data_IF_427779007617
#
_entry.id   IF_427779007617
#
_cell.length_a   1.000
_cell.length_b   1.000
_cell.length_c   1.000
_cell.angle_alpha   90.00
_cell.angle_beta   90.00
_cell.angle_gamma   90.00
#
_symmetry.space_group_name_H-M   'P 1'
#
loop_
_entity.id
_entity.type
_entity.pdbx_description
1 polymer ?
#
# COMPACT_ATOMS: atom_id res chain seq x y z
N UNK A 1 -44.76 44.71 -9.44
CA UNK A 1 -43.30 44.49 -10.29
C UNK A 1 -42.41 44.80 -9.11
N UNK A 2 -41.96 43.56 -8.80
CA UNK A 2 -40.70 43.54 -8.11
C UNK A 2 -39.69 43.54 -9.07
N UNK A 3 -38.75 44.30 -9.04
CA UNK A 3 -37.83 44.13 -10.04
C UNK A 3 -36.93 43.68 -9.04
N UNK A 4 -36.25 42.30 -9.18
CA UNK A 4 -35.05 41.17 -8.66
C UNK A 4 -33.62 42.49 -8.61
N UNK A 5 -33.05 42.64 -6.90
CA UNK A 5 -32.10 43.40 -6.89
C UNK A 5 -30.82 42.10 -6.86
N UNK A 6 -31.11 41.47 -8.14
CA UNK A 6 -30.13 40.62 -7.88
C UNK A 6 -28.19 41.08 -7.64
N UNK A 7 -27.45 40.63 -6.31
CA UNK A 7 -26.58 41.11 -6.05
C UNK A 7 -25.41 41.32 -7.23
N UNK A 8 -24.72 42.58 -7.26
CA UNK A 8 -24.02 43.12 -8.40
C UNK A 8 -22.77 42.13 -8.63
N UNK A 9 -22.42 41.34 -7.70
CA UNK A 9 -20.85 40.13 -7.46
C UNK A 9 -21.79 39.34 -8.43
N UNK A 10 -22.96 38.75 -8.31
CA UNK A 10 -23.61 37.73 -9.30
C UNK A 10 -22.82 38.01 -10.58
N UNK A 11 -23.64 39.06 -11.46
CA UNK A 11 -23.76 39.76 -12.83
C UNK A 11 -22.16 40.01 -13.06
N UNK A 12 -21.11 40.35 -12.34
CA UNK A 12 -19.95 40.39 -12.71
C UNK A 12 -19.45 38.89 -12.94
N UNK A 13 -20.04 37.80 -11.73
CA UNK A 13 -19.68 36.43 -12.37
C UNK A 13 -19.86 35.67 -13.29
N UNK A 14 -20.81 36.30 -13.77
CA UNK A 14 -21.90 35.34 -15.34
C UNK A 14 -21.21 36.63 -16.38
N UNK A 15 -20.99 37.49 -16.23
CA UNK A 15 -19.76 38.09 -17.35
C UNK A 15 -18.43 37.16 -17.88
N UNK A 16 -17.71 37.05 -16.59
CA UNK A 16 -16.69 36.22 -16.31
C UNK A 16 -16.71 34.99 -16.74
N UNK A 17 -17.50 34.20 -16.71
CA UNK A 17 -17.86 32.82 -17.34
C UNK A 17 -18.52 32.91 -18.77
N UNK A 18 -19.01 34.07 -19.39
CA UNK A 18 -19.05 34.28 -20.63
C UNK A 18 -18.25 34.55 -21.49
N UNK A 19 -17.50 35.51 -20.82
CA UNK A 19 -16.11 35.94 -21.53
C UNK A 19 -15.32 34.62 -21.52
N UNK A 20 -14.92 33.87 -20.80
CA UNK A 20 -14.35 32.68 -20.69
C UNK A 20 -14.68 31.33 -21.31
N UNK A 21 -15.99 31.41 -21.76
CA UNK A 21 -16.44 30.62 -22.69
C UNK A 21 -15.95 30.94 -24.19
N UNK A 22 -16.62 32.09 -24.28
CA UNK A 22 -15.94 32.50 -25.64
C UNK A 22 -14.48 32.33 -25.79
N UNK A 23 -13.81 32.54 -25.33
CA UNK A 23 -12.25 32.31 -25.39
C UNK A 23 -12.12 30.94 -25.10
N UNK A 24 -13.01 30.19 -24.56
CA UNK A 24 -12.71 28.62 -24.91
C UNK A 24 -12.96 28.22 -26.25
N UNK A 25 -14.20 28.44 -26.82
CA UNK A 25 -14.94 28.54 -28.26
C UNK A 25 -13.93 29.06 -28.79
N UNK A 26 -12.65 30.34 -29.08
CA UNK A 26 -12.07 30.39 -29.89
C UNK A 26 -10.24 29.82 -29.95
N UNK A 27 -10.60 29.38 -28.79
CA UNK A 27 -8.88 28.42 -29.10
C UNK A 27 -9.41 26.87 -29.74
N UNK A 28 -10.73 26.70 -29.57
CA UNK A 28 -11.50 25.26 -30.10
C UNK A 28 -11.46 25.56 -31.77
N UNK A 29 -11.48 26.76 -32.32
CA UNK A 29 -11.57 27.01 -33.38
C UNK A 29 -10.38 26.73 -34.41
N UNK A 30 -9.42 27.43 -33.25
CA UNK A 30 -7.66 27.54 -33.61
C UNK A 30 -7.63 25.74 -33.52
N UNK A 31 -7.94 25.04 -32.72
CA UNK A 31 -7.23 23.92 -32.63
C UNK A 31 -7.83 22.78 -33.83
N UNK A 32 -8.90 23.05 -34.03
CA UNK A 32 -10.03 22.94 -35.53
C UNK A 32 -8.86 23.03 -36.61
N UNK A 33 -8.68 24.34 -36.60
CA UNK A 33 -7.48 24.65 -37.53
C UNK A 33 -6.46 23.75 -37.54
N UNK A 34 -5.49 23.66 -36.65
CA UNK A 34 -4.45 22.90 -36.23
C UNK A 34 -4.71 21.51 -36.82
N UNK A 35 -5.85 20.98 -36.64
CA UNK A 35 -6.64 18.71 -36.86
C UNK A 35 -6.83 19.32 -38.61
N UNK A 36 -7.13 20.64 -39.01
CA UNK A 36 -7.67 20.65 -40.80
C UNK A 36 -6.21 20.21 -41.56
N UNK A 37 -6.26 19.21 -42.18
CA UNK A 37 -5.41 19.37 -43.61
C UNK A 37 -5.70 19.81 -44.49
N UNK A 38 -4.46 19.69 -45.72
CA UNK A 38 -5.19 21.02 -47.07
C UNK A 38 -4.07 20.94 -47.73
N UNK A 39 -4.39 21.21 -49.09
CA UNK A 39 -3.27 20.59 -50.06
C UNK A 39 -1.75 21.29 -49.84
N UNK A 40 -2.00 22.08 -48.95
CA UNK A 40 -0.51 22.72 -48.90
C UNK A 40 0.58 21.88 -47.27
N UNK A 41 -1.00 21.65 -46.94
CA UNK A 41 -0.46 20.74 -45.10
C UNK A 41 -1.14 19.20 -45.22
N UNK A 42 -0.02 18.30 -45.42
CA UNK A 42 -0.33 17.03 -45.69
C UNK A 42 -0.16 16.27 -44.32
N UNK A 43 0.01 16.90 -43.02
CA UNK A 43 -0.12 16.24 -41.78
C UNK A 43 -0.92 17.27 -41.04
N UNK A 44 -2.01 16.61 -40.25
CA UNK A 44 -2.43 17.63 -39.14
C UNK A 44 -0.72 18.18 -37.89
N UNK A 45 -1.56 19.47 -37.54
CA UNK A 45 -0.14 19.77 -36.71
C UNK A 45 -1.03 19.45 -35.54
N UNK A 46 -0.40 18.17 -34.74
CA UNK A 46 -0.98 17.41 -33.31
C UNK A 46 -0.41 19.02 -32.15
N UNK A 47 0.99 19.30 -32.02
CA UNK A 47 1.39 19.61 -31.03
C UNK A 47 0.50 21.20 -30.80
N UNK A 48 0.38 21.51 -31.88
CA UNK A 48 -0.47 22.72 -31.70
C UNK A 48 -1.59 22.56 -31.25
N UNK A 49 -2.48 21.39 -31.64
CA UNK A 49 -3.60 21.35 -31.71
C UNK A 49 -3.95 20.97 -30.26
N UNK A 50 -3.02 20.02 -29.89
CA UNK A 50 -2.59 19.81 -27.75
C UNK A 50 -2.87 21.20 -27.42
N UNK A 51 -2.26 21.70 -27.57
CA UNK A 51 -2.13 23.13 -26.70
C UNK A 51 -3.33 23.85 -26.65
N UNK A 52 -3.98 24.11 -28.01
CA UNK A 52 -5.48 24.86 -28.07
C UNK A 52 -6.25 24.03 -26.98
N UNK A 53 -6.15 22.95 -27.54
CA UNK A 53 -7.32 21.71 -26.61
C UNK A 53 -7.21 21.94 -25.15
N UNK A 54 -6.38 21.88 -24.31
CA UNK A 54 -5.51 22.17 -23.20
C UNK A 54 -5.96 23.36 -22.74
N UNK A 55 -5.71 24.59 -23.25
CA UNK A 55 -6.15 25.95 -23.00
C UNK A 55 -7.55 26.16 -23.27
N UNK A 56 -8.54 25.59 -23.92
CA UNK A 56 -9.76 25.60 -24.04
C UNK A 56 -10.36 24.78 -22.81
N UNK A 57 -10.05 23.71 -22.54
CA UNK A 57 -10.01 22.73 -21.15
C UNK A 57 -10.11 23.49 -19.92
N UNK A 58 -9.38 24.88 -20.12
CA UNK A 58 -8.88 25.48 -18.66
C UNK A 58 -9.85 26.74 -18.74
N UNK A 59 -10.39 27.52 -19.59
CA UNK A 59 -11.19 28.05 -20.04
C UNK A 59 -12.50 27.84 -19.32
N UNK A 60 -13.26 26.63 -19.91
CA UNK A 60 -14.15 26.05 -19.28
C UNK A 60 -14.33 25.49 -18.26
N UNK A 61 -12.92 25.04 -17.53
CA UNK A 61 -12.70 24.35 -16.18
C UNK A 61 -13.25 25.72 -15.25
N UNK A 62 -12.67 26.94 -15.72
CA UNK A 62 -12.60 28.48 -15.07
C UNK A 62 -14.07 28.74 -15.21
N UNK A 63 -14.78 28.64 -16.46
CA UNK A 63 -16.66 29.04 -16.69
C UNK A 63 -17.11 28.03 -15.98
N UNK A 64 -16.97 27.02 -15.17
CA UNK A 64 -17.33 26.03 -14.03
C UNK A 64 -18.51 24.89 -15.29
N UNK A 65 -18.01 24.86 -16.54
CA UNK A 65 -18.21 24.16 -17.03
C UNK A 65 -17.51 22.59 -17.56
N UNK A 66 -17.99 21.43 -16.32
CA UNK A 66 -16.96 20.82 -16.64
C UNK A 66 -17.06 19.56 -17.19
N UNK A 67 -18.51 19.42 -17.43
CA UNK A 67 -18.50 18.27 -19.06
C UNK A 67 -17.56 18.61 -20.14
N UNK A 68 -17.67 19.96 -20.71
CA UNK A 68 -16.94 20.49 -21.89
C UNK A 68 -15.56 20.43 -21.43
N UNK A 69 -14.70 21.18 -20.02
CA UNK A 69 -13.42 21.08 -19.52
C UNK A 69 -12.97 19.28 -19.75
N UNK A 70 -13.99 18.20 -18.94
CA UNK A 70 -13.38 17.12 -19.33
C UNK A 70 -13.28 16.50 -20.67
N UNK A 71 -14.11 16.80 -21.27
CA UNK A 71 -14.30 16.44 -23.31
C UNK A 71 -12.83 16.69 -23.87
N UNK A 72 -12.28 18.19 -23.57
CA UNK A 72 -11.16 18.93 -24.18
C UNK A 72 -10.16 18.73 -23.43
N UNK A 73 -10.32 17.97 -22.53
CA UNK A 73 -8.89 17.67 -21.46
C UNK A 73 -9.09 16.07 -21.96
N UNK A 74 -9.48 15.04 -22.37
CA UNK A 74 -9.29 13.96 -22.49
C UNK A 74 -9.08 14.03 -24.25
N UNK A 75 -9.76 15.01 -24.96
CA UNK A 75 -9.07 14.94 -26.92
C UNK A 75 -7.48 15.45 -26.34
N UNK A 76 -7.21 16.45 -25.71
CA UNK A 76 -5.53 17.11 -25.63
C UNK A 76 -4.92 15.41 -25.38
N UNK A 77 -5.20 14.90 -24.05
CA UNK A 77 -4.45 13.72 -23.42
C UNK A 77 -4.51 12.52 -24.76
N UNK A 78 -5.49 12.32 -25.44
CA UNK A 78 -5.47 11.34 -26.61
C UNK A 78 -4.73 11.89 -27.80
N UNK A 79 -4.49 12.99 -27.98
CA UNK A 79 -3.30 13.39 -28.53
C UNK A 79 -1.70 13.67 -28.67
N UNK A 80 -2.00 13.75 -26.71
CA UNK A 80 -0.42 13.24 -26.34
C UNK A 80 0.35 12.00 -26.35
N UNK A 81 -1.39 10.94 -26.42
CA UNK A 81 -0.39 9.40 -27.08
C UNK A 81 -0.50 9.37 -27.99
N UNK A 82 -0.59 9.77 -29.27
CA UNK A 82 -0.24 9.73 -30.42
C UNK A 82 0.72 10.47 -30.18
N UNK A 83 1.49 11.58 -30.28
CA UNK A 83 3.26 11.78 -29.63
C UNK A 83 3.72 11.05 -28.92
N UNK A 84 3.31 9.96 -28.26
CA UNK A 84 4.43 9.11 -27.73
C UNK A 84 4.47 10.22 -26.20
N UNK A 85 4.19 11.37 -25.88
CA UNK A 85 3.92 12.40 -24.73
C UNK A 85 3.28 11.77 -23.61
N UNK A 86 3.76 10.72 -23.13
CA UNK A 86 2.80 9.83 -22.00
C UNK A 86 2.46 10.51 -20.58
N UNK A 87 3.91 11.20 -20.27
CA UNK A 87 4.06 11.97 -19.14
C UNK A 87 2.93 13.03 -19.16
N UNK A 88 2.65 13.65 -20.25
CA UNK A 88 1.51 14.83 -20.36
C UNK A 88 0.31 14.15 -20.82
N UNK A 89 0.25 13.08 -20.87
CA UNK A 89 -1.05 12.57 -21.22
C UNK A 89 -1.88 12.23 -19.84
N UNK A 90 -0.87 11.05 -19.37
CA UNK A 90 -1.51 11.24 -17.84
C UNK A 90 -1.87 12.26 -16.97
N UNK A 91 -0.99 13.54 -16.91
CA UNK A 91 -0.94 14.62 -15.81
C UNK A 91 -3.02 15.39 -16.71
N UNK A 92 -3.06 14.88 -17.89
CA UNK A 92 -4.29 15.27 -18.27
C UNK A 92 -5.24 14.64 -18.28
N UNK A 93 -5.21 13.26 -18.14
CA UNK A 93 -6.32 12.62 -17.66
C UNK A 93 -6.40 12.22 -16.25
N UNK A 94 -5.40 12.82 -15.12
CA UNK A 94 -5.59 13.12 -13.75
C UNK A 94 -6.70 14.10 -13.66
N UNK A 95 -6.18 15.14 -14.09
CA UNK A 95 -7.35 16.27 -14.35
C UNK A 95 -8.94 15.85 -14.78
N UNK A 96 -9.09 15.06 -15.69
CA UNK A 96 -10.42 14.63 -16.10
C UNK A 96 -11.05 13.75 -14.72
N UNK A 97 -10.21 13.01 -14.44
CA UNK A 97 -10.52 12.11 -13.18
C UNK A 97 -10.98 12.77 -11.79
N UNK A 98 -10.35 13.79 -11.70
CA UNK A 98 -10.67 15.53 -10.69
C UNK A 98 -11.70 16.17 -11.13
N UNK A 99 -12.28 16.35 -11.95
CA UNK A 99 -13.33 16.99 -12.50
C UNK A 99 -14.32 16.47 -12.14
N UNK A 100 -14.21 15.39 -13.01
CA UNK A 100 -15.51 13.89 -12.99
C UNK A 100 -15.90 13.84 -11.30
N UNK A 101 -15.05 13.64 -10.20
CA UNK A 101 -15.77 13.67 -8.98
C UNK A 101 -16.49 15.06 -8.72
N UNK A 102 -15.42 16.19 -9.20
CA UNK A 102 -15.91 18.08 -8.60
C UNK A 102 -17.43 17.74 -9.96
N UNK A 103 -18.09 17.24 -10.46
CA UNK A 103 -19.45 16.88 -10.94
C UNK A 103 -20.41 16.71 -10.08
N UNK A 104 -20.02 15.58 -9.21
CA UNK A 104 -21.26 15.10 -7.95
C UNK A 104 -21.96 14.45 -8.60
N UNK A 105 -21.87 13.89 -9.93
CA UNK A 105 -23.34 13.11 -10.34
C UNK A 105 -22.98 10.99 -9.58
N UNK A 106 -23.87 10.61 -10.15
CA UNK A 106 -24.28 8.94 -9.85
C UNK A 106 -23.07 8.63 -10.48
N UNK A 107 -22.46 8.59 -11.59
CA UNK A 107 -21.57 8.30 -12.50
C UNK A 107 -19.87 8.84 -11.89
N UNK A 108 -20.16 10.03 -11.14
CA UNK A 108 -18.79 10.79 -11.17
C UNK A 108 -17.40 9.60 -10.56
N UNK A 109 -17.87 8.43 -9.66
CA UNK A 109 -16.54 7.45 -9.21
C UNK A 109 -16.50 6.92 -10.26
N UNK A 110 -17.27 6.26 -11.07
CA UNK A 110 -17.32 5.29 -12.24
C UNK A 110 -16.12 5.98 -13.05
N UNK A 111 -16.38 7.11 -14.15
CA UNK A 111 -15.66 7.81 -14.67
C UNK A 111 -14.40 8.44 -14.22
N UNK A 112 -14.59 8.81 -12.70
CA UNK A 112 -13.08 8.90 -12.41
C UNK A 112 -12.01 7.89 -11.87
N UNK A 113 -12.71 6.58 -11.79
CA UNK A 113 -11.68 5.51 -11.82
C UNK A 113 -11.11 5.41 -13.02
N UNK A 114 -11.81 5.14 -14.09
CA UNK A 114 -11.36 4.78 -15.74
C UNK A 114 -10.51 5.74 -15.79
N UNK A 115 -10.48 7.49 -15.91
CA UNK A 115 -9.71 7.96 -16.14
C UNK A 115 -8.43 8.07 -15.25
N UNK A 116 -7.91 7.45 -14.05
CA UNK A 116 -7.34 7.05 -12.96
C UNK A 116 -6.83 6.09 -13.37
N UNK A 117 -7.61 5.10 -13.74
CA UNK A 117 -6.60 3.62 -14.20
C UNK A 117 -5.87 3.92 -15.53
N UNK A 118 -6.55 4.72 -16.48
CA UNK A 118 -5.74 5.24 -17.69
C UNK A 118 -4.71 5.75 -17.25
N UNK A 119 -5.08 7.45 -16.58
CA UNK A 119 -3.40 7.74 -16.17
C UNK A 119 -2.34 6.84 -15.52
N UNK A 120 -2.73 5.97 -14.66
CA UNK A 120 -2.16 5.25 -14.24
C UNK A 120 -1.39 4.58 -15.22
N UNK A 121 -1.66 3.95 -16.25
CA UNK A 121 -1.23 3.53 -17.56
C UNK A 121 -0.24 4.20 -18.25
N UNK A 122 -0.42 5.30 -18.44
CA UNK A 122 0.49 6.07 -19.27
C UNK A 122 1.45 6.93 -18.27
N UNK A 123 1.34 6.83 -16.89
CA UNK A 123 2.42 7.21 -16.02
C UNK A 123 3.56 5.71 -15.95
N UNK A 124 3.08 4.66 -15.74
CA UNK A 124 4.27 3.65 -16.28
C UNK A 124 4.86 3.66 -17.40
N UNK A 125 3.85 3.76 -18.66
CA UNK A 125 4.70 4.11 -19.54
C UNK A 125 5.92 5.00 -19.74
N UNK A 126 5.71 6.39 -19.25
CA UNK A 126 6.49 7.08 -19.04
C UNK A 126 7.43 7.33 -17.76
N UNK A 127 8.00 5.72 -17.12
CA UNK A 127 8.51 5.27 -16.17
C UNK A 127 8.46 6.24 -14.63
N UNK A 128 7.29 6.50 -14.53
CA UNK A 128 7.01 7.74 -13.31
C UNK A 128 6.09 6.72 -12.24
N UNK A 129 6.69 5.40 -11.81
CA UNK A 129 5.91 4.96 -11.35
C UNK A 129 5.41 5.04 -9.37
N UNK A 130 6.22 6.17 -9.13
CA UNK A 130 5.57 7.10 -7.75
C UNK A 130 4.47 7.80 -8.36
N UNK A 131 4.26 8.61 -9.62
CA UNK A 131 3.49 9.17 -9.89
C UNK A 131 1.76 7.71 -10.00
N UNK A 132 2.34 6.35 -10.81
CA UNK A 132 1.49 5.74 -11.30
C UNK A 132 1.17 5.24 -9.35
N UNK A 133 1.45 5.11 -8.35
CA UNK A 133 1.12 4.40 -7.60
C UNK A 133 0.50 5.51 -6.70
N UNK A 134 0.81 6.86 -6.31
CA UNK A 134 0.11 7.84 -6.30
C UNK A 134 -1.46 7.37 -7.05
N UNK A 135 -1.66 7.60 -8.08
CA UNK A 135 -2.68 7.01 -9.02
C UNK A 135 -4.01 6.24 -8.58
N UNK A 136 -2.83 5.02 -7.93
CA UNK A 136 -3.94 3.66 -7.44
C UNK A 136 -4.24 4.09 -6.24
N UNK A 137 -3.77 4.98 -4.88
CA UNK A 137 -4.19 5.30 -3.77
C UNK A 137 -5.49 6.15 -4.32
N UNK A 138 -5.07 7.08 -5.16
CA UNK A 138 -6.30 8.59 -5.65
C UNK A 138 -7.70 7.37 -5.82
N UNK A 139 -7.72 6.39 -6.83
CA UNK A 139 -8.27 5.58 -6.84
C UNK A 139 -9.22 4.68 -5.77
N UNK A 140 -8.22 3.85 -4.90
CA UNK A 140 -8.63 3.49 -3.50
C UNK A 140 -9.29 4.45 -3.02
N UNK A 141 -9.48 5.65 -2.48
CA UNK A 141 -10.21 6.47 -1.80
C UNK A 141 -11.44 7.11 -2.95
N UNK A 142 -11.76 6.87 -4.02
CA UNK A 142 -12.84 7.39 -4.92
C UNK A 142 -13.54 6.11 -4.69
N UNK A 143 -13.15 4.72 -4.53
CA UNK A 143 -13.56 3.06 -4.89
C UNK A 143 -14.04 2.88 -3.30
N UNK A 144 -13.77 3.78 -2.14
CA UNK A 144 -13.35 3.01 -0.80
C UNK A 144 -14.87 2.89 0.06
N UNK A 145 -15.64 4.38 -0.46
CA UNK A 145 -16.94 4.51 -0.20
C UNK A 145 -18.38 3.23 -0.73
N UNK A 146 -17.59 2.68 -1.92
CA UNK A 146 -18.47 1.51 -2.76
C UNK A 146 -18.51 0.49 -2.68
N UNK A 147 -17.01 0.22 -2.69
CA UNK A 147 -15.78 -0.97 -2.44
C UNK A 147 -15.02 -0.92 -1.92
N UNK A 148 -15.06 -1.32 -0.47
CA UNK A 148 -14.22 -1.47 0.28
C UNK A 148 -12.91 -2.62 -0.41
N UNK A 149 -13.45 -3.49 -0.80
CA UNK A 149 -12.22 -4.93 -1.23
C UNK A 149 -11.97 -4.61 -2.34
N UNK A 150 -12.09 -3.36 -3.17
CA UNK A 150 -11.63 -3.01 -4.49
C UNK A 150 -10.67 -2.41 -3.93
N UNK A 151 -11.12 -1.43 -3.21
CA UNK A 151 -10.02 -0.36 -2.74
C UNK A 151 -8.89 -0.77 -2.25
N UNK A 152 -8.73 -1.81 -1.60
CA UNK A 152 -7.82 -2.83 -0.90
C UNK A 152 -6.62 -3.92 -1.84
N UNK A 153 -7.66 -4.03 -3.13
CA UNK A 153 -6.55 -4.67 -4.46
C UNK A 153 -5.78 -3.30 -5.00
N UNK A 154 -6.23 -2.09 -5.05
CA UNK A 154 -5.66 -0.97 -5.67
C UNK A 154 -4.59 -0.61 -4.82
N UNK A 155 -4.94 -0.42 -3.37
CA UNK A 155 -3.50 0.04 -2.68
C UNK A 155 -2.32 -1.07 -2.50
N UNK A 156 -2.89 -2.13 -2.31
CA UNK A 156 -2.33 -3.55 -2.35
C UNK A 156 -1.21 -3.44 -3.73
N UNK A 157 -1.40 -3.16 -4.78
CA UNK A 157 -1.12 -2.71 -5.79
C UNK A 157 -0.06 -1.55 -6.01
N UNK A 158 -0.54 -0.74 -5.43
CA UNK A 158 0.22 0.73 -4.98
C UNK A 158 1.50 0.27 -4.21
N UNK A 159 1.74 -0.46 -3.03
CA UNK A 159 2.63 -0.77 -2.26
C UNK A 159 3.44 -1.92 -3.42
N UNK A 160 2.94 -2.66 -4.26
CA UNK A 160 3.91 -3.42 -5.13
C UNK A 160 5.10 -2.49 -5.82
N UNK A 161 4.08 -1.58 -6.66
CA UNK A 161 4.81 -0.40 -7.55
C UNK A 161 6.02 0.00 -6.69
N UNK A 162 5.69 0.81 -5.01
CA UNK A 162 6.65 1.22 -4.72
C UNK A 162 7.94 0.35 -4.27
N UNK A 163 7.32 -0.87 -3.62
CA UNK A 163 8.45 -2.04 -3.91
C UNK A 163 9.58 -2.50 -4.47
N UNK A 164 8.88 -2.71 -6.06
CA UNK A 164 9.35 -3.25 -7.09
C UNK A 164 10.51 -1.74 -7.95
N UNK A 165 10.29 -0.96 -7.20
CA UNK A 165 11.06 0.44 -8.12
C UNK A 165 11.74 1.19 -6.81
N UNK A 166 12.10 0.34 -5.90
CA UNK A 166 12.95 0.97 -4.87
C UNK A 166 12.83 2.62 -4.45
N UNK A 167 11.36 2.79 -4.07
CA UNK A 167 10.88 4.17 -3.86
C UNK A 167 10.28 3.74 -2.57
N UNK A 168 10.84 3.81 -1.70
CA UNK A 168 10.29 2.87 -0.36
C UNK A 168 10.62 4.19 0.99
N UNK A 169 10.97 5.18 0.36
CA UNK A 169 10.28 6.00 1.41
C UNK A 169 9.19 6.94 0.99
N UNK A 170 7.93 6.75 0.19
CA UNK A 170 6.93 6.76 0.13
C UNK A 170 5.88 5.73 0.15
N UNK A 171 6.63 4.79 0.31
CA UNK A 171 5.96 3.40 0.45
C UNK A 171 5.26 3.05 2.09
N UNK A 172 5.94 3.54 3.34
CA UNK A 172 5.75 3.32 4.56
C UNK A 172 3.87 4.40 4.41
N UNK A 173 3.91 5.26 4.44
CA UNK A 173 2.37 5.61 4.54
C UNK A 173 1.10 5.10 3.59
N UNK A 174 1.94 4.45 2.77
CA UNK A 174 1.21 3.60 2.30
C UNK A 174 1.10 2.52 2.43
N UNK A 175 1.77 1.72 2.65
CA UNK A 175 2.24 0.61 3.63
C UNK A 175 1.19 0.04 4.58
N UNK A 176 1.01 1.66 5.60
CA UNK A 176 0.55 1.71 6.77
C UNK A 176 -1.25 2.01 6.52
N UNK A 177 -0.95 2.95 5.45
CA UNK A 177 -2.95 2.84 5.02
C UNK A 177 -3.45 1.65 4.60
N UNK A 178 -2.85 0.81 3.91
CA UNK A 178 -3.41 -0.50 3.47
C UNK A 178 -3.13 -1.36 4.58
N UNK A 179 -2.62 -1.69 5.47
CA UNK A 179 -2.81 -2.18 6.73
C UNK A 179 -4.00 -2.05 7.86
N UNK A 180 -4.24 -0.93 7.60
CA UNK A 180 -5.20 -0.06 8.18
C UNK A 180 -7.08 -0.53 7.71
N UNK A 181 -6.61 -0.29 6.43
CA UNK A 181 -7.80 -0.82 5.19
C UNK A 181 -8.09 -2.14 5.55
N UNK A 182 -6.90 -2.88 5.07
CA UNK A 182 -7.00 -5.02 5.54
C UNK A 182 -7.95 -5.48 6.40
N UNK A 183 -7.24 -4.63 7.75
CA UNK A 183 -7.60 -4.42 9.16
C UNK A 183 -9.21 -4.83 9.75
N UNK A 184 -9.38 -3.20 8.84
CA UNK A 184 -11.10 -2.71 9.19
C UNK A 184 -11.95 -3.39 8.28
N UNK A 185 -11.57 -4.13 6.89
CA UNK A 185 -12.17 -5.65 6.56
C UNK A 185 -12.19 -6.44 7.03
N UNK A 186 -11.24 -6.94 7.96
CA UNK A 186 -11.47 -8.14 8.53
C UNK A 186 -10.39 -9.10 7.97
N UNK A 187 -9.38 -8.34 7.10
CA UNK A 187 -8.46 -9.71 6.39
C UNK A 187 -7.26 -9.88 7.11
N UNK A 188 -7.02 -10.58 7.93
CA UNK A 188 -5.94 -10.51 8.74
C UNK A 188 -4.74 -11.44 8.11
N UNK A 189 -5.25 -12.71 7.60
CA UNK A 189 -3.91 -13.47 6.59
C UNK A 189 -3.13 -12.31 5.77
N UNK A 190 -3.78 -11.40 4.96
CA UNK A 190 -3.45 -10.51 4.29
C UNK A 190 -2.92 -9.39 5.08
N UNK A 191 -2.76 -8.47 6.10
CA UNK A 191 -2.36 -7.97 6.77
C UNK A 191 -1.37 -8.51 7.37
N UNK A 192 -1.07 -9.93 8.14
CA UNK A 192 0.24 -10.30 8.02
C UNK A 192 0.97 -10.55 7.37
N UNK A 193 0.56 -11.32 6.32
CA UNK A 193 1.61 -11.07 5.08
C UNK A 193 2.19 -9.51 4.76
N UNK A 194 1.35 -8.28 4.38
CA UNK A 194 1.36 -7.16 4.63
C UNK A 194 2.95 -6.93 5.95
N UNK A 195 2.82 -7.00 6.99
CA UNK A 195 3.47 -6.64 7.70
C UNK A 195 5.37 -7.27 7.22
N UNK A 196 5.11 -8.53 7.19
CA UNK A 196 5.99 -9.54 6.73
C UNK A 196 7.04 -9.08 5.53
N UNK A 197 6.33 -8.09 4.67
CA UNK A 197 6.67 -7.19 3.92
C UNK A 197 7.31 -6.31 4.37
N UNK A 198 6.76 -5.50 4.72
CA UNK A 198 6.97 -4.46 6.00
C UNK A 198 8.93 -4.20 6.71
N UNK A 199 8.54 -5.73 7.30
CA UNK A 199 9.79 -6.42 8.06
C UNK A 199 11.05 -5.90 7.32
N UNK A 200 10.84 -6.59 5.54
CA UNK A 200 12.05 -6.81 4.87
C UNK A 200 12.34 -5.76 4.48
N UNK A 201 11.14 -4.45 4.21
CA UNK A 201 11.45 -3.36 3.54
C UNK A 201 12.20 -2.55 4.61
N UNK A 202 11.76 -2.45 5.97
CA UNK A 202 12.46 -1.70 7.45
C UNK A 202 14.03 -2.12 7.57
N UNK A 203 14.28 -3.46 7.30
CA UNK A 203 15.47 -4.29 7.20
C UNK A 203 16.59 -3.81 6.46
N UNK A 204 15.87 -3.26 4.77
CA UNK A 204 16.67 -2.65 3.70
C UNK A 204 17.08 -1.35 4.46
N UNK A 205 15.92 -0.30 5.11
CA UNK A 205 16.29 0.70 5.09
C UNK A 205 16.99 1.07 6.45
N UNK A 206 17.35 -0.35 7.17
CA UNK A 206 17.83 0.10 8.82
C UNK A 206 17.08 0.38 9.91
N UNK A 207 15.90 0.35 10.26
CA UNK A 207 15.02 1.03 10.94
C UNK A 207 14.55 -0.14 11.37
N UNK A 208 15.23 -0.54 12.19
CA UNK A 208 15.19 -1.37 13.35
C UNK A 208 13.55 -1.24 14.48
N UNK A 209 13.43 0.22 15.31
CA UNK A 209 12.35 0.22 15.57
C UNK A 209 11.12 -0.20 14.83
N UNK A 210 10.74 0.25 13.81
CA UNK A 210 9.56 -0.25 12.92
C UNK A 210 9.70 -1.49 13.01
N UNK A 211 10.45 -2.52 12.49
CA UNK A 211 10.53 -3.75 12.68
C UNK A 211 9.85 -4.55 13.77
N UNK A 212 10.45 -4.08 14.72
CA UNK A 212 9.84 -4.13 16.30
C UNK A 212 8.58 -3.70 16.39
N UNK A 213 7.51 -3.23 15.65
CA UNK A 213 6.59 -2.38 16.11
C UNK A 213 5.96 -3.28 15.29
N UNK A 214 6.29 -3.90 13.71
CA UNK A 214 5.37 -5.14 13.21
C UNK A 214 5.49 -6.23 14.03
N UNK A 215 7.21 -7.13 14.39
CA UNK A 215 6.47 -8.23 15.50
C UNK A 215 5.59 -7.94 16.69
N UNK A 216 5.33 -6.98 17.27
CA UNK A 216 4.14 -6.76 18.23
C UNK A 216 2.98 -6.91 17.45
N UNK A 217 2.55 -5.94 16.51
CA UNK A 217 1.50 -6.17 15.28
C UNK A 217 1.39 -7.56 14.98
N UNK A 218 1.82 -8.30 14.39
CA UNK A 218 2.17 -9.52 14.09
C UNK A 218 1.47 -10.49 15.00
N UNK A 219 1.71 -10.54 16.75
CA UNK A 219 1.49 -11.22 17.46
C UNK A 219 0.12 -10.47 17.82
N UNK A 220 -0.06 -9.39 18.13
CA UNK A 220 -1.58 -8.72 18.21
C UNK A 220 -2.75 -9.01 17.72
N UNK A 221 -2.05 -9.38 16.48
CA UNK A 221 -3.23 -9.92 15.56
C UNK A 221 -3.98 -11.35 15.71
N UNK A 222 -2.80 -12.04 15.52
CA UNK A 222 -2.66 -13.67 16.39
C UNK A 222 -3.84 -13.84 17.70
N UNK A 223 -3.16 -13.08 18.21
CA UNK A 223 -3.61 -12.83 19.70
C UNK A 223 -5.43 -12.79 19.78
N UNK A 224 -5.07 -11.25 18.89
CA UNK A 224 -7.02 -10.81 18.77
C UNK A 224 -7.89 -11.98 17.82
N UNK A 225 -7.41 -12.82 17.13
CA UNK A 225 -8.16 -13.99 16.05
C UNK A 225 -8.15 -15.21 17.15
N UNK A 226 -8.22 -14.98 18.12
CA UNK A 226 -7.74 -16.30 19.55
C UNK A 226 -6.97 -17.53 18.93
N UNK A 227 -5.91 -17.41 18.07
CA UNK A 227 -4.93 -17.83 17.62
C UNK A 227 -3.88 -18.23 18.38
N UNK A 228 -3.64 -18.47 19.77
CA UNK A 228 -2.66 -18.48 20.41
C UNK A 228 -1.47 -19.19 20.07
N UNK A 229 -1.69 -20.64 19.21
CA UNK A 229 -0.30 -21.26 18.93
C UNK A 229 0.24 -20.45 17.71
N UNK A 230 -0.40 -19.48 17.02
CA UNK A 230 0.23 -19.06 15.93
C UNK A 230 1.10 -17.89 16.76
N UNK A 231 0.18 -16.89 17.68
CA UNK A 231 1.10 -16.23 18.37
C UNK A 231 2.83 -16.59 19.28
N UNK A 232 2.70 -17.53 19.25
CA UNK A 232 3.90 -18.11 20.15
C UNK A 232 4.86 -18.24 19.33
N UNK A 233 4.24 -19.38 18.29
CA UNK A 233 5.26 -18.99 16.77
C UNK A 233 5.59 -18.31 16.92
N UNK A 234 5.08 -17.19 15.90
CA UNK A 234 5.66 -16.03 15.32
C UNK A 234 6.48 -15.28 16.77
N UNK A 235 6.16 -15.66 17.61
CA UNK A 235 7.00 -14.73 18.76
C UNK A 235 8.35 -15.29 19.16
N UNK A 236 8.18 -16.94 18.52
CA UNK A 236 9.34 -17.66 18.94
C UNK A 236 10.45 -17.24 17.73
N UNK A 237 10.09 -16.95 16.52
CA UNK A 237 10.82 -16.35 15.07
C UNK A 237 11.39 -15.24 15.29
N UNK A 238 10.71 -14.40 16.17
CA UNK A 238 10.89 -12.96 16.45
C UNK A 238 12.10 -13.04 17.88
N UNK A 239 12.67 -14.00 18.13
CA UNK A 239 13.62 -14.35 19.43
C UNK A 239 14.91 -14.20 18.60
N UNK A 240 14.95 -14.65 17.43
CA UNK A 240 16.19 -15.22 16.90
C UNK A 240 16.83 -13.61 16.44
N UNK A 241 16.16 -12.74 16.64
CA UNK A 241 16.96 -11.26 16.14
C UNK A 241 17.55 -10.45 17.57
N UNK A 242 18.98 -10.46 17.91
CA UNK A 242 19.00 -9.69 18.67
C UNK A 242 19.23 -8.46 19.26
N UNK A 243 18.86 -7.89 17.91
CA UNK A 243 18.43 -6.23 18.34
C UNK A 243 17.16 -6.23 19.18
N UNK A 244 16.05 -7.45 19.14
CA UNK A 244 14.47 -7.43 18.76
C UNK A 244 14.57 -7.44 21.21
N UNK A 245 15.61 -8.22 21.03
CA UNK A 245 15.95 -8.95 22.70
C UNK A 245 16.06 -7.56 23.93
N UNK A 246 16.69 -6.38 23.50
CA UNK A 246 16.97 -5.12 23.91
C UNK A 246 15.42 -4.34 24.19
N UNK A 247 14.33 -4.17 23.32
CA UNK A 247 13.61 -3.35 23.17
C UNK A 247 12.22 -3.46 23.99
N UNK A 248 11.65 -2.51 23.83
CA UNK A 248 10.18 -2.43 24.91
C UNK A 248 8.95 -3.25 24.61
N UNK A 249 9.40 -3.28 23.10
CA UNK A 249 8.03 -4.30 22.41
C UNK A 249 7.71 -5.63 22.84
N UNK A 250 9.02 -6.35 22.83
CA UNK A 250 9.20 -8.02 23.10
C UNK A 250 9.14 -7.71 24.41
N UNK A 251 9.11 -6.98 25.78
CA UNK A 251 8.62 -7.05 27.05
C UNK A 251 6.75 -7.08 27.05
N UNK A 252 6.20 -6.47 26.02
CA UNK A 252 5.24 -6.57 25.86
C UNK A 252 4.14 -7.51 25.54
N UNK A 253 4.81 -7.82 24.24
CA UNK A 253 4.83 -9.58 23.10
C UNK A 253 4.95 -10.38 24.64
N UNK A 254 6.24 -11.06 25.15
CA UNK A 254 6.04 -11.77 25.86
C UNK A 254 4.71 -12.05 26.92
N UNK A 255 4.78 -10.88 27.79
CA UNK A 255 3.16 -10.19 28.72
C UNK A 255 2.21 -10.94 28.20
N UNK A 256 2.04 -10.17 27.02
CA UNK A 256 0.66 -10.57 26.45
C UNK A 256 0.46 -12.39 25.96
N UNK A 257 1.32 -12.78 25.57
CA UNK A 257 1.19 -13.83 25.38
C UNK A 257 1.00 -15.01 26.71
N UNK A 258 1.91 -14.74 27.91
CA UNK A 258 1.77 -15.54 28.94
C UNK A 258 0.66 -15.35 29.39
N UNK A 259 -0.06 -14.23 29.47
CA UNK A 259 -1.64 -13.88 30.01
C UNK A 259 -2.54 -14.60 29.30
N UNK A 260 -2.27 -14.66 28.04
CA UNK A 260 -3.26 -15.59 27.04
C UNK A 260 -2.91 -16.64 27.70
N UNK A 261 -1.52 -17.47 28.18
CA UNK A 261 -1.18 -18.83 28.38
C UNK A 261 -1.76 -19.25 29.45
N UNK A 262 -1.98 -18.35 30.35
CA UNK A 262 -2.53 -18.21 32.13
C UNK A 262 -3.67 -18.44 32.36
N UNK A 263 -4.87 -17.82 31.38
CA UNK A 263 -5.74 -17.50 31.22
C UNK A 263 -5.74 -16.16 32.31
N UNK A 264 -5.37 -15.71 32.53
CA UNK A 264 -5.11 -14.44 33.70
C UNK A 264 -5.89 -13.08 32.70
N UNK A 265 -7.54 -13.03 32.57
CA UNK A 265 -8.18 -11.93 32.41
C UNK A 265 -7.54 -10.46 33.29
N UNK A 266 -7.40 -10.49 34.70
CA UNK A 266 -7.05 -9.57 35.00
C UNK A 266 -5.15 -8.90 34.57
N UNK A 267 -4.49 -9.68 34.43
CA UNK A 267 -3.45 -9.23 33.77
C UNK A 267 -3.73 -8.78 32.13
N UNK A 268 -4.33 -9.39 31.11
CA UNK A 268 -4.21 -8.72 30.12
C UNK A 268 -4.98 -7.35 30.39
N UNK A 269 -6.05 -7.43 31.22
CA UNK A 269 -6.56 -5.62 31.59
C UNK A 269 -5.73 -4.52 32.23
N UNK A 270 -4.59 -5.01 32.32
CA UNK A 270 -3.31 -4.40 32.87
C UNK A 270 -2.32 -3.69 31.35
N UNK A 271 -2.64 -4.58 30.60
CA UNK A 271 -1.89 -4.84 29.43
C UNK A 271 -2.79 -4.00 28.34
N UNK A 272 -3.88 -3.44 28.50
CA UNK A 272 -4.56 -2.72 27.66
C UNK A 272 -3.89 -1.86 27.89
N UNK A 273 -4.08 -1.28 28.65
CA UNK A 273 -3.19 -0.20 29.44
C UNK A 273 -1.80 0.38 28.97
N UNK A 274 -1.15 -0.58 28.36
CA UNK A 274 0.43 -0.52 28.61
C UNK A 274 0.55 0.00 26.89
N UNK A 275 1.85 1.86 27.59
CA UNK A 275 2.02 2.35 26.78
C UNK A 275 2.45 1.77 25.10
N UNK A 276 3.04 0.76 25.03
CA UNK A 276 3.43 0.59 24.36
C UNK A 276 2.89 0.53 22.54
N UNK A 277 1.03 -0.03 22.96
CA UNK A 277 0.35 -0.09 22.20
C UNK A 277 -0.30 0.61 21.87
N UNK A 278 0.45 2.44 21.73
CA UNK A 278 -0.44 3.51 21.38
C UNK A 278 1.04 3.54 20.44
N UNK A 279 1.98 2.75 20.55
CA UNK A 279 2.90 3.53 19.43
C UNK A 279 3.02 2.46 17.53
N UNK A 280 2.21 1.54 17.98
CA UNK A 280 1.66 0.31 16.37
C UNK A 280 0.54 0.76 15.89
N UNK A 281 0.46 0.65 14.95
CA UNK A 281 -1.03 1.35 13.65
C UNK A 281 -2.37 1.57 14.31
N UNK A 282 -2.98 1.99 14.73
CA UNK A 282 -4.35 2.51 15.07
C UNK A 282 -5.40 1.20 15.40
N UNK A 283 -5.29 0.50 13.86
CA UNK A 283 -6.00 -0.82 14.04
C UNK A 283 -5.48 -1.83 14.91
N UNK A 284 -4.36 -1.86 14.99
CA UNK A 284 -3.59 -2.93 15.91
C UNK A 284 -3.41 -2.52 17.31
N UNK A 285 -3.43 -1.24 17.56
CA UNK A 285 -3.50 -0.95 19.15
C UNK A 285 -5.44 -0.93 19.46
N UNK A 286 -6.07 -0.81 18.31
CA UNK A 286 -7.69 -1.27 18.75
C UNK A 286 -8.20 -2.66 18.88
N UNK A 287 -7.38 -3.60 18.33
CA UNK A 287 -7.15 -4.86 18.08
C UNK A 287 -6.30 -5.06 19.54
N UNK A 288 -5.26 -4.43 20.20
CA UNK A 288 -4.62 -4.83 21.35
C UNK A 288 -5.18 -4.49 22.39
N UNK A 289 -5.98 -3.55 22.67
CA UNK A 289 -7.08 -3.32 23.48
C UNK A 289 -8.18 -3.86 23.93
N UNK A 290 -8.75 -4.66 22.50
CA UNK A 290 -9.72 -5.52 23.01
C UNK A 290 -9.65 -7.23 23.05
N UNK A 291 -8.18 -7.17 23.11
CA UNK A 291 -7.57 -9.06 23.24
C UNK A 291 -8.89 -9.21 24.36
N UNK A 292 -9.33 -10.47 24.02
CA UNK A 292 -9.60 -11.70 24.79
C UNK A 292 -9.46 -12.76 24.72
N UNK A 293 -9.03 -13.68 26.09
CA UNK A 293 -8.65 -15.03 26.20
C UNK A 293 -9.67 -15.97 25.30
N UNK A 294 -9.24 -16.41 24.78
CA UNK A 294 -9.33 -17.79 23.61
C UNK A 294 -10.60 -17.38 22.76
N UNK A 295 -11.09 -16.47 22.63
CA UNK A 295 -11.78 -15.91 21.98
C UNK A 295 -11.56 -14.69 20.97
N UNK A 296 -11.87 -15.10 19.76
CA UNK A 296 -11.79 -14.00 18.59
C UNK A 296 -12.38 -12.20 19.24
N UNK A 297 -11.79 -11.54 19.47
CA UNK A 297 -11.92 -10.16 20.11
C UNK A 297 -13.49 -9.87 18.92
N UNK A 298 -14.63 -8.73 19.79
CA UNK A 298 -16.17 -9.46 18.93
C UNK A 298 -16.42 -8.83 17.25
N UNK A 299 -15.18 -7.63 16.84
CA UNK A 299 -15.43 -7.15 15.57
C UNK A 299 -14.44 -8.40 14.96
N UNK A 300 -12.94 -9.49 15.04
CA UNK A 300 -13.02 -9.94 14.02
C UNK A 300 -14.03 -11.40 13.56
N UNK A 301 -15.56 -11.06 14.09
CA UNK A 301 -16.32 -12.83 13.65
C UNK A 301 -17.10 -12.09 12.32
N UNK A 302 -16.89 -10.54 12.27
CA UNK A 302 -17.96 -9.88 11.37
C UNK A 302 -17.27 -9.29 10.13
N UNK A 303 -16.84 -10.52 8.93
CA UNK A 303 -17.02 -10.57 8.08
C UNK A 303 -18.58 -10.46 7.62
N UNK A 304 -19.37 -9.89 7.35
CA UNK A 304 -20.77 -9.52 7.55
C UNK A 304 -20.61 -10.03 6.24
N UNK A 305 -22.18 -11.05 5.90
CA UNK A 305 -22.93 -11.30 4.72
C UNK A 305 -22.68 -10.44 4.19
N UNK A 306 -22.99 -9.09 4.19
CA UNK A 306 -22.96 -7.86 3.49
C UNK A 306 -21.53 -7.68 3.26
N UNK A 307 -20.58 -7.46 3.66
CA UNK A 307 -19.36 -7.34 3.16
C UNK A 307 -18.75 -8.54 2.38
N UNK A 308 -19.13 -9.72 2.49
CA UNK A 308 -19.01 -10.58 1.48
C UNK A 308 -19.74 -10.44 -0.12
N UNK A 309 -20.92 -10.06 0.12
CA UNK A 309 -21.71 -9.85 -0.76
C UNK A 309 -21.39 -8.64 -1.77
N UNK A 310 -21.00 -7.32 -0.92
CA UNK A 310 -20.11 -6.21 -1.17
C UNK A 310 -18.72 -7.27 -2.17
N UNK A 311 -17.82 -7.67 -1.86
CA UNK A 311 -16.56 -8.42 -2.32
C UNK A 311 -16.72 -8.64 -3.68
N UNK A 312 -18.41 -9.44 -3.43
CA UNK A 312 -18.70 -10.10 -4.50
C UNK A 312 -19.40 -9.29 -5.98
N UNK A 313 -19.74 -7.90 -5.21
CA UNK A 313 -19.74 -6.88 -6.24
C UNK A 313 -21.40 -6.06 -6.17
N UNK A 314 -21.70 -7.03 -5.21
CA UNK A 314 -23.54 -5.93 -5.25
C UNK A 314 -23.81 -4.74 -4.35
N UNK A 315 -23.70 -3.90 -5.06
CA UNK A 315 -23.54 -2.24 -4.96
C UNK A 315 -24.86 -2.08 -4.12
N UNK A 316 -25.53 -2.78 -3.49
CA UNK A 316 -26.87 -1.89 -3.14
C UNK A 316 -27.20 -1.99 -1.14
N UNK A 317 -26.13 -2.08 -0.92
CA UNK A 317 -26.21 -1.86 0.55
C UNK A 317 -25.29 -0.70 1.21
N UNK A 318 -26.25 0.53 1.60
CA UNK A 318 -24.67 1.88 2.19
C UNK A 318 -23.62 1.49 3.36
N UNK A 319 -22.67 1.80 3.52
CA UNK A 319 -22.17 2.06 4.02
C UNK A 319 -22.07 2.48 6.04
N UNK A 320 -22.15 1.56 6.32
CA UNK A 320 -22.61 2.03 8.29
C UNK A 320 -21.18 1.45 8.46
N UNK A 321 -19.84 2.73 8.57
CA UNK A 321 -18.33 2.41 9.03
C UNK A 321 -18.22 2.46 10.49
N UNK A 322 -19.17 2.90 10.95
CA UNK A 322 -18.88 3.17 12.70
C UNK A 322 -18.60 1.92 13.33
N UNK A 323 -17.24 2.06 14.25
CA UNK A 323 -16.71 0.48 14.85
C UNK A 323 -17.80 0.47 15.59
N UNK A 324 -18.62 -0.59 15.85
CA UNK A 324 -19.72 -0.42 16.82
C UNK A 324 -18.74 -0.68 18.43
N UNK A 325 -19.44 0.62 18.92
CA UNK A 325 -18.42 1.02 20.25
C UNK A 325 -18.76 -0.52 21.23
N UNK A 326 -17.71 -0.94 21.68
CA UNK A 326 -17.90 -1.85 22.37
C UNK A 326 -19.22 -2.43 23.41
N UNK A 327 -19.89 -3.34 22.95
CA UNK A 327 -21.08 -3.73 24.25
C UNK A 327 -21.02 -3.49 25.61
N UNK A 328 -21.39 -2.86 26.41
CA UNK A 328 -21.30 -2.48 28.16
C UNK A 328 -21.01 -3.83 28.69
N UNK A 329 -19.89 -3.81 29.31
CA UNK A 329 -19.83 -5.08 29.83
C UNK A 329 -20.37 -5.97 30.48
N UNK A 330 -20.71 -7.08 29.99
CA UNK A 330 -21.74 -7.50 31.44
C UNK A 330 -21.44 -7.70 32.53
N UNK A 331 -21.64 -7.00 33.34
CA UNK A 331 -20.81 -7.31 34.61
C UNK A 331 -21.71 -8.84 35.35
N UNK A 332 -20.94 -9.98 35.40
CA UNK A 332 -21.38 -10.81 36.28
C UNK A 332 -21.38 -10.52 37.55
N UNK A 333 -22.73 -10.63 37.94
CA UNK A 333 -22.58 -10.27 39.76
C UNK A 333 -21.94 -11.21 40.30
N UNK A 334 -21.13 -10.52 40.92
CA UNK A 334 -20.25 -10.77 42.15
C UNK A 334 -21.17 -11.38 43.46
N UNK A 335 -20.54 -12.60 43.99
CA UNK A 335 -21.93 -13.32 45.31
C UNK A 335 -21.24 -12.44 46.36
N UNK A 336 -22.15 -12.47 47.35
CA UNK A 336 -22.19 -11.35 48.71
C UNK A 336 -21.17 -12.10 49.30
N UNK A 337 -20.58 -10.93 50.24
CA UNK A 337 -19.78 -11.56 51.45
C UNK A 337 -20.19 -11.72 52.51
N UNK A 338 -19.35 -12.59 53.12
CA UNK A 338 -19.70 -13.21 54.77
C UNK A 338 -18.77 -12.73 55.61
N UNK A 339 -19.21 -12.11 56.67
CA UNK A 339 -18.50 -11.30 57.89
C UNK A 339 -17.74 -11.79 58.43
N UNK A 340 -17.63 -10.59 59.63
CA UNK A 340 -15.79 -10.71 59.85
C UNK A 340 -15.81 -10.92 61.28
N UNK A 341 -15.22 -11.29 62.19
CA UNK A 341 -14.95 -10.79 63.53
C UNK A 341 -13.16 -10.18 64.08
N UNK A 342 -13.40 -9.34 64.34
CA UNK A 342 -12.69 -8.47 65.94
C UNK A 342 -10.88 -8.92 66.03
N UNK A 343 -10.45 -7.64 66.10
CA UNK A 343 -9.45 -6.85 66.39
C UNK A 343 -8.66 -7.48 67.32
N UNK A 344 -7.14 -7.52 68.26
CA UNK A 344 -6.48 -7.15 69.21
C UNK A 344 -5.15 -6.23 68.79
N UNK A 345 -4.57 -5.60 70.01
CA UNK A 345 -3.78 -4.21 69.81
C UNK A 345 -2.29 -4.50 69.92
N UNK A 346 -2.12 -3.25 69.65
CA UNK A 346 -0.44 -2.76 69.41
C UNK A 346 0.27 -2.06 70.42
N UNK A 347 1.37 -2.30 70.36
CA UNK A 347 1.89 -0.98 71.17
C UNK A 347 3.37 -0.23 69.73
N UNK A 348 3.48 0.17 69.86
CA UNK A 348 4.14 1.52 69.03
C UNK A 348 5.49 1.82 68.84
N UNK A 349 6.25 1.71 67.84
CA UNK A 349 7.33 2.87 67.12
C UNK A 349 8.47 3.69 68.04
N UNK A 350 9.31 4.01 67.67
CA UNK A 350 9.88 5.02 66.73
C UNK A 350 10.53 5.60 65.20
N UNK A 351 10.72 6.82 65.08
CA UNK A 351 10.93 7.40 63.86
C UNK A 351 12.34 6.97 63.41
N UNK A 352 12.69 7.45 62.33
CA UNK A 352 13.50 7.74 61.02
C UNK A 352 14.31 9.08 61.63
N UNK A 353 15.60 9.73 61.19
CA UNK A 353 15.55 10.69 59.73
C UNK A 353 16.40 10.88 58.57
N UNK A 354 16.16 11.14 57.78
CA UNK A 354 16.98 11.29 56.05
C UNK A 354 17.97 12.02 55.98
N UNK A 355 18.28 11.78 54.98
CA UNK A 355 19.91 12.33 53.73
C UNK A 355 19.63 13.79 53.99
N UNK A 356 20.94 14.54 53.47
CA UNK A 356 21.40 15.06 51.99
C UNK A 356 22.85 15.27 51.07
N UNK A 357 21.96 14.89 50.06
CA UNK A 357 23.18 15.49 49.15
C UNK A 357 24.84 15.74 48.41
N UNK A 358 24.97 15.39 46.75
CA UNK A 358 26.04 15.31 46.39
C UNK A 358 26.17 16.97 45.63
N UNK A 359 27.33 17.33 45.17
CA UNK A 359 28.10 16.65 44.14
C UNK A 359 29.83 17.38 43.99
N UNK A 360 30.61 17.02 43.18
CA UNK A 360 31.53 17.27 42.20
C UNK A 360 32.49 16.62 41.84
N UNK A 361 32.64 16.66 40.37
CA UNK A 361 33.89 16.14 39.51
C UNK A 361 34.39 17.34 39.32
N UNK A 362 35.72 17.60 38.72
CA UNK A 362 36.65 16.84 37.50
C UNK A 362 38.02 16.63 38.20
N UNK A 363 38.59 15.78 37.31
CA UNK A 363 40.22 16.03 36.74
C UNK A 363 41.16 15.16 36.28
N UNK A 364 40.84 14.45 35.06
CA UNK A 364 42.27 14.08 34.07
C UNK A 364 43.48 14.90 34.21
N UNK A 365 44.79 14.72 34.03
CA UNK A 365 45.30 14.17 32.49
C UNK A 365 46.35 12.74 32.65
N UNK A 366 46.83 12.66 30.75
CA UNK A 366 48.20 12.11 30.71
C UNK A 366 48.65 11.07 29.90
N UNK A 367 48.64 10.94 28.28
CA UNK A 367 49.24 9.82 27.71
C UNK A 367 50.60 10.40 28.00
N UNK A 368 51.58 9.66 26.72
CA UNK A 368 51.95 9.26 25.50
C UNK A 368 52.64 7.84 25.17
N UNK A 369 52.46 7.02 24.18
CA UNK A 369 53.44 7.04 22.99
C UNK A 369 52.94 6.32 21.95
N UNK A 370 52.80 6.38 20.87
CA UNK A 370 53.63 5.60 19.50
C UNK A 370 54.32 4.63 19.23
N UNK A 371 53.74 3.80 18.83
CA UNK A 371 54.44 3.57 17.17
C UNK A 371 55.28 2.41 17.43
N UNK A 372 55.20 1.02 15.92
CA UNK A 372 55.76 0.39 15.37
C UNK A 372 55.64 -1.05 14.54
N UNK A 373 55.24 -1.12 13.36
CA UNK A 373 55.15 -2.25 12.28
C UNK A 373 56.47 -2.88 12.01
N UNK A 374 56.06 -4.18 11.82
CA UNK A 374 56.13 -4.99 10.19
C UNK A 374 55.33 -6.07 9.96
N UNK A 375 55.30 -6.59 9.10
CA UNK A 375 55.41 -6.47 7.79
C UNK A 375 54.97 -7.65 6.73
N UNK A 376 53.86 -7.55 5.83
CA UNK A 376 53.78 -8.35 4.54
C UNK A 376 53.91 -9.97 4.78
N UNK A 377 53.49 -10.48 4.17
CA UNK A 377 53.78 -11.73 3.21
C UNK A 377 51.99 -12.42 2.88
N UNK A 378 51.99 -12.60 1.60
CA UNK A 378 50.88 -13.40 0.75
C UNK A 378 51.72 -13.56 -0.51
N UNK A 379 51.32 -14.72 -1.29
CA UNK A 379 50.39 -15.52 -1.75
C UNK A 379 50.44 -16.76 -1.80
N UNK A 380 49.67 -18.11 -1.39
CA UNK A 380 49.75 -19.21 -2.21
C UNK A 380 48.41 -19.47 -2.62
N UNK A 381 48.39 -20.04 -3.92
CA UNK A 381 47.58 -20.77 -5.17
C UNK A 381 47.11 -21.75 -4.36
N UNK A 382 45.65 -22.28 -5.04
CA UNK A 382 45.08 -23.27 -5.04
C UNK A 382 44.15 -23.02 -6.36
N UNK A 383 44.22 -23.33 -7.70
CA UNK A 383 43.62 -24.05 -8.74
C UNK A 383 42.46 -25.20 -7.84
N UNK A 384 41.22 -24.97 -8.97
CA UNK A 384 40.87 -25.76 -9.25
C UNK A 384 40.80 -25.86 -10.52
N UNK A 385 41.10 -27.28 -11.22
CA UNK A 385 39.73 -27.88 -11.93
C UNK A 385 39.40 -29.15 -12.04
N UNK A 386 37.98 -29.81 -12.00
CA UNK A 386 38.08 -30.55 -13.28
C UNK A 386 36.93 -31.05 -13.38
N UNK A 387 36.00 -31.02 -14.66
CA UNK A 387 34.94 -31.59 -15.41
C UNK A 387 34.76 -32.87 -15.95
N UNK A 388 34.23 -33.60 -15.75
CA UNK A 388 33.08 -34.65 -16.36
C UNK A 388 32.39 -35.29 -16.43
N UNK A 389 30.82 -35.43 -16.96
CA UNK A 389 30.71 -36.35 -18.42
C UNK A 389 29.74 -37.15 -18.01
N UNK A 390 28.89 -37.39 -18.71
CA UNK A 390 27.57 -37.91 -18.10
C UNK A 390 28.08 -39.43 -19.32
N UNK A 391 26.94 -40.57 -19.49
CA UNK A 391 26.34 -41.10 -20.34
C UNK A 391 25.06 -41.96 -20.55
N UNK A 392 24.42 -41.70 -21.68
CA UNK A 392 23.39 -42.12 -21.95
C UNK A 392 22.76 -43.29 -22.01
N UNK A 393 21.20 -43.58 -22.16
CA UNK A 393 20.23 -44.54 -22.85
C UNK A 393 20.57 -45.77 -22.99
N UNK A 394 19.53 -46.55 -22.71
CA UNK A 394 19.29 -48.26 -23.61
C UNK A 394 17.01 -47.95 -23.48
N UNK A 395 16.16 -47.78 -24.05
CA UNK A 395 15.17 -48.53 -24.02
C UNK A 395 15.45 -49.22 -25.74
N UNK A 396 14.62 -49.92 -25.77
CA UNK A 396 12.85 -49.94 -26.23
C UNK A 396 11.63 -51.18 -26.06
N UNK A 397 10.91 -50.32 -25.63
CA UNK A 397 9.11 -50.57 -26.78
C UNK A 397 9.21 -52.26 -26.99
N UNK A 398 8.05 -52.85 -26.74
CA UNK A 398 6.65 -52.07 -26.92
C UNK A 398 5.51 -53.02 -26.02
N UNK A 399 4.22 -52.50 -25.55
CA UNK A 399 2.98 -53.00 -26.12
C UNK A 399 1.73 -51.87 -25.08
N UNK A 400 1.22 -51.64 -26.45
CA UNK A 400 -0.65 -50.61 -26.59
C UNK A 400 -1.39 -51.10 -26.52
N UNK A 401 -2.59 -51.22 -26.09
CA UNK A 401 -3.59 -50.99 -26.54
C UNK A 401 -4.64 -52.74 -25.60
N UNK A 402 -5.71 -51.93 -25.00
CA UNK A 402 -7.05 -52.65 -24.46
C UNK A 402 -7.26 -52.69 -22.96
N UNK A 403 -7.79 -51.74 -22.62
CA UNK A 403 -8.99 -51.25 -22.11
C UNK A 403 -9.36 -50.17 -21.30
N UNK A 404 -9.74 -49.14 -21.36
CA UNK A 404 -10.83 -48.40 -21.64
C UNK A 404 -12.33 -48.84 -21.20
N UNK A 405 -11.87 -48.99 -20.24
CA UNK A 405 -13.73 -48.64 -19.07
C UNK A 405 -13.55 -49.23 -17.97
N UNK A 406 -13.19 -48.18 -16.84
CA UNK A 406 -13.08 -47.99 -15.59
C UNK A 406 -12.31 -47.24 -14.70
N UNK A 407 -12.71 -45.59 -14.77
CA UNK A 407 -12.17 -44.74 -13.95
C UNK A 407 -13.25 -43.64 -14.32
N UNK A 408 -14.52 -43.74 -13.95
CA UNK A 408 -15.48 -42.68 -13.66
C UNK A 408 -15.71 -42.85 -11.80
N UNK A 409 -15.81 -41.72 -11.40
CA UNK A 409 -16.19 -41.20 -9.54
C UNK A 409 -15.10 -41.66 -8.97
N UNK A 410 -14.25 -40.61 -8.70
CA UNK A 410 -14.00 -39.74 -7.57
C UNK A 410 -13.36 -38.41 -7.85
N UNK A 411 -14.14 -37.63 -8.52
CA UNK A 411 -13.51 -36.15 -8.27
C UNK A 411 -13.85 -35.72 -7.15
N UNK A 412 -12.90 -35.37 -6.64
CA UNK A 412 -13.59 -34.95 -5.12
C UNK A 412 -13.23 -33.50 -5.77
N UNK A 413 -14.38 -32.46 -5.06
CA UNK A 413 -14.40 -30.76 -5.34
C UNK A 413 -13.37 -30.31 -5.00
N UNK A 414 -12.51 -29.73 -5.04
CA UNK A 414 -11.51 -28.54 -4.44
C UNK A 414 -12.65 -27.66 -4.34
N UNK A 415 -12.29 -27.36 -2.77
CA UNK A 415 -12.75 -25.87 -2.25
C UNK A 415 -12.66 -24.46 -3.75
N UNK A 416 -13.70 -24.20 -4.17
CA UNK A 416 -13.51 -22.71 -5.16
C UNK A 416 -13.02 -21.89 -4.25
N UNK A 417 -11.72 -21.46 -4.37
CA UNK A 417 -11.48 -20.55 -4.33
C UNK A 417 -12.42 -19.00 -4.10
N UNK A 418 -12.60 -18.04 -2.55
CA UNK A 418 -13.77 -17.21 -2.91
C UNK A 418 -12.91 -15.95 -4.16
N UNK A 419 -13.91 -15.22 -4.74
CA UNK A 419 -13.59 -14.21 -5.73
C UNK A 419 -12.75 -13.31 -5.22
N UNK A 420 -12.59 -13.23 -3.82
CA UNK A 420 -11.90 -12.53 -2.88
C UNK A 420 -10.49 -12.81 -3.17
N UNK A 421 -9.79 -14.55 -2.97
CA UNK A 421 -8.39 -15.36 -2.80
C UNK A 421 -7.94 -14.99 -4.27
N UNK A 422 -8.84 -14.82 -4.73
CA UNK A 422 -8.12 -14.92 -6.41
C UNK A 422 -7.59 -13.68 -6.65
N UNK A 423 -8.86 -13.02 -6.59
CA UNK A 423 -8.31 -11.30 -6.89
C UNK A 423 -6.89 -10.61 -6.15
N UNK A 424 -6.72 -11.41 -4.76
CA UNK A 424 -5.61 -11.36 -3.95
C UNK A 424 -4.41 -11.86 -4.71
N UNK A 425 -4.19 -13.76 -4.57
CA UNK A 425 -3.82 -14.19 -5.59
C UNK A 425 -3.12 -13.48 -6.87
N UNK A 426 -4.37 -13.34 -7.61
CA UNK A 426 -3.35 -12.40 -8.95
C UNK A 426 -3.66 -10.67 -8.64
N UNK A 427 -3.09 -10.17 -7.78
CA UNK A 427 -3.48 -9.21 -7.01
C UNK A 427 -1.35 -9.21 -6.39
N UNK A 428 -1.14 -10.41 -5.64
CA UNK A 428 0.11 -10.98 -5.22
C UNK A 428 0.76 -11.50 -6.34
N UNK A 429 0.78 -12.38 -7.74
CA UNK A 429 1.04 -12.49 -8.56
C UNK A 429 1.74 -11.53 -9.78
N UNK A 430 0.55 -10.90 -9.58
CA UNK A 430 0.84 -9.70 -10.74
C UNK A 430 0.10 -10.05 -11.79
N UNK A 431 -1.00 -11.39 -11.53
CA UNK A 431 -1.14 -12.06 -13.24
C UNK A 431 -2.49 -11.29 -13.74
N UNK A 432 -3.71 -11.02 -13.01
CA UNK A 432 -4.60 -10.29 -13.15
C UNK A 432 -4.63 -9.02 -14.20
N UNK A 433 -3.41 -8.14 -14.15
CA UNK A 433 -3.29 -7.41 -15.31
C UNK A 433 -2.54 -7.46 -16.04
N UNK A 434 -3.16 -8.20 -17.70
CA UNK A 434 -2.24 -8.37 -18.31
C UNK A 434 -1.73 -7.29 -19.07
N UNK A 435 -3.11 -6.20 -18.85
CA UNK A 435 -2.77 -5.11 -19.21
C UNK A 435 -1.44 -4.24 -18.46
N UNK A 436 -1.36 -3.96 -17.08
CA UNK A 436 -0.06 -3.53 -16.17
C UNK A 436 1.24 -4.47 -16.21
N UNK A 437 1.25 -6.06 -16.65
CA UNK A 437 2.30 -6.48 -17.25
C UNK A 437 2.47 -6.11 -18.53
N UNK A 438 1.63 -6.08 -19.22
CA UNK A 438 1.88 -5.66 -20.84
C UNK A 438 2.40 -4.05 -20.67
N UNK A 439 2.22 -2.99 -19.89
CA UNK A 439 2.92 -1.83 -20.04
C UNK A 439 3.83 -2.06 -19.16
N UNK A 440 4.62 -2.84 -18.02
CA UNK A 440 5.70 -3.23 -17.66
C UNK A 440 6.80 -3.89 -18.54
N UNK A 441 6.27 -4.69 -19.05
CA UNK A 441 6.93 -5.44 -20.01
C UNK A 441 7.15 -4.27 -21.20
N UNK A 442 6.67 -3.57 -21.80
CA UNK A 442 6.63 -2.33 -22.93
C UNK A 442 7.47 -1.46 -21.87
N UNK A 443 7.23 -0.94 -21.02
CA UNK A 443 8.62 -0.24 -20.19
C UNK A 443 9.94 -0.78 -20.60
N UNK A 444 9.86 -1.75 -19.95
CA UNK A 444 11.52 -2.79 -19.88
C UNK A 444 12.33 -2.72 -21.41
N UNK A 445 10.99 -2.67 -22.31
CA UNK A 445 11.72 -2.84 -23.53
C UNK A 445 11.99 -1.86 -24.20
N UNK A 446 11.25 -0.28 -23.80
CA UNK A 446 11.61 0.93 -24.66
C UNK A 446 12.46 0.79 -23.21
N UNK A 447 12.93 0.81 -22.46
CA UNK A 447 14.44 1.33 -21.19
C UNK A 447 15.58 0.16 -22.57
N UNK A 448 15.04 -1.06 -23.05
CA UNK A 448 16.01 -2.01 -23.28
C UNK A 448 16.62 -1.09 -24.96
N UNK A 449 15.29 -0.51 -25.59
CA UNK A 449 15.88 -0.06 -26.98
C UNK A 449 16.31 1.49 -26.50
N UNK A 450 16.14 2.03 -25.89
CA UNK A 450 16.82 3.37 -25.43
C UNK A 450 17.97 3.42 -24.93
N UNK A 451 18.67 1.96 -24.23
CA UNK A 451 19.60 1.88 -23.74
C UNK A 451 20.58 1.60 -25.03
N UNK A 452 19.86 0.43 -26.05
CA UNK A 452 20.76 -0.03 -27.11
C UNK A 452 21.10 1.49 -28.21
N UNK A 453 19.92 2.44 -27.82
CA UNK A 453 20.35 3.72 -28.56
C UNK A 453 21.65 5.14 -28.79
N UNK A 454 21.97 4.59 -26.74
CA UNK A 454 22.69 5.42 -26.33
C UNK A 454 24.26 4.76 -26.26
N UNK A 455 24.56 3.67 -27.46
CA UNK A 455 26.41 3.37 -27.67
C UNK A 455 27.11 4.71 -28.60
N UNK A 456 27.66 4.99 -27.78
CA UNK A 456 28.71 6.35 -28.63
C UNK A 456 29.07 5.78 -29.37
N UNK A 457 29.02 6.78 -30.82
CA UNK A 457 29.53 6.46 -31.56
C UNK A 457 30.86 7.44 -31.67
N UNK A 458 32.31 6.83 -31.44
CA UNK A 458 33.30 6.85 -32.22
C UNK A 458 34.42 5.71 -31.80
N UNK A 459 34.65 5.04 -33.05
CA UNK A 459 36.22 4.10 -33.46
C UNK A 459 36.39 4.08 -34.56
N UNK A 460 36.24 4.82 -35.30
CA UNK A 460 36.57 4.88 -36.70
C UNK A 460 37.84 6.02 -37.30
N UNK A 461 39.35 5.92 -36.63
CA UNK A 461 40.54 6.64 -37.53
C UNK A 461 41.65 5.73 -37.14
N UNK A 462 41.65 4.58 -38.42
CA UNK A 462 42.88 4.12 -39.00
C UNK A 462 43.77 4.87 -39.40
N UNK A 463 44.90 5.34 -38.63
CA UNK A 463 46.17 5.66 -39.57
C UNK A 463 46.91 4.41 -40.43
N UNK A 464 47.00 4.79 -41.74
CA UNK A 464 48.06 4.33 -42.43
C UNK A 464 49.42 4.57 -42.24
N UNK A 465 50.30 3.33 -42.02
CA UNK A 465 52.16 3.77 -42.25
C UNK A 465 52.24 4.31 -43.34
N UNK A 466 53.27 5.32 -43.10
CA UNK A 466 54.71 5.43 -44.01
C UNK A 466 55.28 6.41 -43.56
#
# INVERSE_FOLDING_TARGET
MILDEERPNSRLFERMKARKIAEAEAHLEKARACMKTGFFKRKPDLNGATIEYYEAAQAYYVAQKLPEAIEYYEKSSEIDQQLEDDLNAATKLEKCALLSIQRKDDKSDADARDYYDRSCKEYLLANCMDKAAECLVKIAHVVEKKNIHMAAGYMLRACNLFVNFDRQDFAVDTFNNTLNLLLRIGRFQSAIILLRRMIALFTKLQQEHNIFKCYLSIVVIYLGAGDLPAAQQEFNQHLQVDSYLRSQEIALEEDLIKACEDFDEARVEELHQHNQLNFVQQQVNRIGKNVQIAQPVEWYREETEAMLKQAEGDETQPVDLEPKKPAPRQVVPKPKKAEAPKKVETPKSPKSPKSPKSPKSPKSPKSPQKVETPKAEAPKKVESPKKAESPKKAAPVEEAKEEKEKEKEKEEEAPKLSPLEALEQAALNGEDDDDLNLCLRACCNKQSTALCRLRPADRTTIYPSD
#
